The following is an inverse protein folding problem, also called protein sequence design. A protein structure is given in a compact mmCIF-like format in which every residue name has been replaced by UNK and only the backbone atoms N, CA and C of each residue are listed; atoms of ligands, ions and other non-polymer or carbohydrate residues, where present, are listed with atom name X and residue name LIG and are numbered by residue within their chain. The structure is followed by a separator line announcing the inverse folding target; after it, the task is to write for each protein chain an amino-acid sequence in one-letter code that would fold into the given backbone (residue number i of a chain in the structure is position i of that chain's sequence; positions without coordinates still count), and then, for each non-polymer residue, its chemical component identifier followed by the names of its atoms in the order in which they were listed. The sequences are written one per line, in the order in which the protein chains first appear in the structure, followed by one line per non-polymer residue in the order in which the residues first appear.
data_IF_155258548278
#
_entry.id   IF_155258548278
#
_cell.length_a   1.000
_cell.length_b   1.000
_cell.length_c   1.000
_cell.angle_alpha   90.00
_cell.angle_beta   90.00
_cell.angle_gamma   90.00
#
_symmetry.space_group_name_H-M   'P 1'
#
loop_
_entity.id
_entity.type
_entity.pdbx_description
1 polymer ?
#
# COMPACT_ATOMS: atom_id res chain seq x y z
N UNK A 1 2.86 18.37 0.69
CA UNK A 1 1.98 17.23 0.62
C UNK A 1 1.51 16.75 -1.02
N UNK A 2 2.06 15.92 -1.41
CA UNK A 2 2.01 15.40 -3.09
C UNK A 2 1.15 14.51 -2.88
N UNK A 3 0.00 14.11 -3.73
CA UNK A 3 -1.43 13.77 -4.39
C UNK A 3 -1.30 12.88 -5.44
N UNK A 4 -1.28 11.13 -4.95
CA UNK A 4 -1.64 10.47 -6.60
C UNK A 4 -2.96 10.02 -6.72
N UNK A 5 -3.64 10.82 -7.05
CA UNK A 5 -5.35 10.54 -7.43
C UNK A 5 -5.99 10.18 -9.06
N UNK A 6 -5.54 9.49 -9.57
CA UNK A 6 -6.22 9.07 -10.86
C UNK A 6 -7.54 10.00 -11.39
N UNK A 7 -7.76 10.95 -12.16
CA UNK A 7 -9.07 11.66 -12.74
C UNK A 7 -8.99 13.13 -12.13
N UNK A 8 -7.66 13.38 -10.88
CA UNK A 8 -8.05 14.90 -10.26
C UNK A 8 -6.90 15.99 -11.08
N UNK A 9 -6.96 16.88 -11.12
CA UNK A 9 -6.45 17.96 -11.53
C UNK A 9 -5.23 18.24 -10.83
N UNK A 10 -5.17 18.20 -9.74
CA UNK A 10 -3.96 18.39 -8.57
C UNK A 10 -3.17 17.23 -8.21
N UNK A 11 -3.42 16.05 -9.09
CA UNK A 11 -2.89 15.04 -8.63
C UNK A 11 -1.39 15.24 -9.70
N UNK A 12 -0.80 14.32 -8.78
CA UNK A 12 1.25 13.84 -9.59
C UNK A 12 1.18 12.97 -9.91
N UNK A 13 1.39 12.32 -11.36
CA UNK A 13 2.09 10.88 -11.91
C UNK A 13 2.91 10.38 -11.66
N UNK A 14 2.80 8.89 -11.44
CA UNK A 14 3.53 7.93 -11.17
C UNK A 14 3.35 6.88 -12.28
N UNK A 15 4.64 6.37 -12.57
CA UNK A 15 4.50 5.34 -13.51
C UNK A 15 5.41 4.17 -12.98
N UNK A 16 4.65 3.51 -12.76
CA UNK A 16 5.37 2.32 -12.00
C UNK A 16 6.56 1.91 -12.86
N UNK A 17 7.03 1.95 -14.07
CA UNK A 17 7.74 1.08 -14.91
C UNK A 17 8.85 2.13 -14.69
N UNK A 18 8.55 2.86 -14.52
CA UNK A 18 10.32 4.18 -14.45
C UNK A 18 11.04 4.19 -13.25
N UNK A 19 9.65 3.76 -11.70
CA UNK A 19 10.84 3.05 -10.39
C UNK A 19 11.41 1.83 -10.98
N UNK A 20 11.22 1.59 -11.61
CA UNK A 20 12.20 -0.02 -11.65
C UNK A 20 13.80 0.44 -12.38
N UNK A 21 14.91 -0.19 -11.14
CA UNK A 21 16.06 0.46 -11.57
C UNK A 21 16.49 -0.62 -12.46
N UNK A 22 17.57 -0.18 -13.05
CA UNK A 22 18.42 -0.71 -14.05
C UNK A 22 19.17 -1.37 -13.67
N UNK A 23 20.51 -2.22 -14.36
CA UNK A 23 21.36 -3.18 -14.05
C UNK A 23 20.99 -4.87 -13.15
N UNK A 24 21.79 -4.70 -12.18
CA UNK A 24 21.61 -5.88 -11.37
C UNK A 24 20.08 -5.87 -10.58
N UNK A 25 19.29 -4.85 -10.53
CA UNK A 25 18.63 -4.98 -9.96
C UNK A 25 16.45 -5.21 -10.11
N UNK A 26 16.88 -5.07 -11.78
CA UNK A 26 16.18 -4.44 -12.95
C UNK A 26 14.98 -6.01 -12.77
N UNK A 27 15.87 -6.85 -12.70
CA UNK A 27 14.81 -8.16 -12.15
C UNK A 27 14.08 -8.55 -11.28
N UNK A 28 14.54 -8.06 -10.24
CA UNK A 28 13.85 -7.90 -8.75
C UNK A 28 12.76 -6.58 -8.51
N UNK A 29 13.00 -5.64 -9.07
CA UNK A 29 12.41 -4.93 -9.03
C UNK A 29 11.15 -4.90 -9.77
N UNK A 30 11.33 -5.16 -11.03
CA UNK A 30 9.90 -5.54 -12.29
C UNK A 30 9.26 -6.79 -11.50
N UNK A 31 9.75 -7.84 -11.01
CA UNK A 31 9.45 -9.06 -9.86
C UNK A 31 8.27 -7.83 -8.86
N UNK A 32 8.58 -7.35 -7.97
CA UNK A 32 8.43 -7.19 -6.97
C UNK A 32 7.50 -5.71 -7.37
N UNK A 33 6.93 -5.09 -8.57
CA UNK A 33 6.04 -4.31 -8.91
C UNK A 33 5.09 -5.47 -9.65
N UNK A 34 5.38 -6.22 -10.65
CA UNK A 34 4.72 -7.24 -11.08
C UNK A 34 3.79 -8.09 -10.40
N UNK A 35 4.45 -8.54 -9.32
CA UNK A 35 3.10 -9.33 -8.12
C UNK A 35 2.69 -8.31 -7.18
N UNK A 36 3.18 -7.23 -6.65
CA UNK A 36 2.15 -6.44 -6.22
C UNK A 36 1.05 -6.11 -7.10
N UNK A 37 1.28 -5.88 -8.42
CA UNK A 37 0.16 -5.69 -9.74
C UNK A 37 -1.14 -6.57 -9.69
N UNK A 38 -0.24 -7.45 -10.08
CA UNK A 38 -1.31 -9.06 -10.86
C UNK A 38 -1.89 -9.81 -9.30
N UNK A 39 -1.08 -9.48 -7.82
CA UNK A 39 -1.55 -10.28 -6.83
C UNK A 39 -1.81 -11.60 -7.17
N UNK A 40 -1.29 -12.54 -7.92
CA UNK A 40 -1.09 -13.76 -8.61
C UNK A 40 0.13 -14.64 -7.90
N UNK A 41 -0.30 -16.02 -7.47
CA UNK A 41 0.33 -16.98 -7.49
C UNK A 41 0.99 -17.70 -8.41
N UNK A 42 0.43 -17.55 -9.90
CA UNK A 42 0.95 -17.86 -11.15
C UNK A 42 2.23 -17.35 -11.88
N UNK A 43 3.37 -18.15 -11.15
CA UNK A 43 5.02 -17.62 -11.58
C UNK A 43 5.14 -16.99 -12.85
N UNK A 44 4.84 -18.00 -14.02
CA UNK A 44 4.57 -17.87 -15.61
C UNK A 44 3.94 -16.62 -15.47
N UNK A 45 2.37 -16.01 -15.56
CA UNK A 45 1.67 -14.82 -15.70
C UNK A 45 2.97 -13.40 -14.80
N UNK A 46 3.24 -13.63 -13.96
CA UNK A 46 4.34 -12.78 -13.09
C UNK A 46 5.61 -12.46 -13.93
N UNK A 47 5.93 -13.92 -14.38
CA UNK A 47 7.61 -13.89 -15.03
C UNK A 47 7.25 -13.14 -16.49
N UNK A 48 6.11 -13.05 -16.88
CA UNK A 48 5.88 -12.86 -18.12
C UNK A 48 5.04 -11.11 -18.20
N UNK A 49 4.96 -10.45 -17.27
CA UNK A 49 4.64 -9.02 -17.28
C UNK A 49 6.65 -8.63 -16.66
N UNK A 50 6.90 -9.49 -16.02
CA UNK A 50 8.11 -8.83 -15.87
C UNK A 50 9.04 -8.39 -16.88
N UNK A 51 8.87 -9.59 -17.75
CA UNK A 51 9.37 -9.50 -19.27
C UNK A 51 9.17 -8.30 -20.11
N UNK A 52 8.05 -8.47 -20.26
CA UNK A 52 7.37 -7.44 -20.74
C UNK A 52 7.78 -6.03 -20.67
N UNK A 53 7.67 -5.42 -19.01
CA UNK A 53 7.71 -4.47 -18.82
C UNK A 53 9.26 -4.00 -18.93
N UNK A 54 10.32 -5.00 -18.46
CA UNK A 54 11.73 -4.54 -19.01
C UNK A 54 12.40 -4.33 -20.21
N UNK A 55 11.09 -5.57 -20.95
CA UNK A 55 11.08 -5.30 -23.12
C UNK A 55 10.83 -3.67 -23.41
N UNK A 56 9.99 -3.45 -22.47
CA UNK A 56 9.31 -1.98 -22.88
C UNK A 56 9.92 -0.81 -22.29
N UNK A 57 10.57 -0.80 -21.25
CA UNK A 57 11.75 -0.27 -21.01
C UNK A 57 12.81 -0.02 -21.53
N UNK A 58 13.52 -1.27 -22.40
CA UNK A 58 14.17 -1.14 -22.61
C UNK A 58 14.55 -0.52 -24.57
N UNK A 59 13.23 -1.15 -25.06
CA UNK A 59 13.23 -0.69 -26.53
C UNK A 59 11.68 -0.37 -27.21
N UNK A 60 10.33 0.36 -25.99
CA UNK A 60 9.86 0.72 -26.33
C UNK A 60 10.59 2.78 -26.64
N UNK A 61 9.36 3.37 -27.06
CA UNK A 61 9.67 4.80 -27.68
C UNK A 61 9.15 5.22 -26.38
N UNK A 62 9.76 6.62 -25.93
CA UNK A 62 9.87 6.94 -24.26
C UNK A 62 8.40 6.88 -24.03
N UNK A 63 7.39 7.38 -24.61
CA UNK A 63 6.21 8.12 -24.79
C UNK A 63 5.03 6.57 -24.15
N UNK A 64 5.46 5.46 -24.86
CA UNK A 64 5.53 4.29 -24.82
C UNK A 64 5.36 3.21 -23.54
N UNK A 65 6.55 3.74 -22.37
CA UNK A 65 7.13 3.39 -21.27
C UNK A 65 6.56 3.40 -20.10
N UNK A 66 5.05 2.71 -20.15
CA UNK A 66 3.89 2.85 -19.56
C UNK A 66 2.90 1.76 -19.40
N UNK A 67 2.37 1.18 -18.42
CA UNK A 67 1.33 0.38 -18.32
C UNK A 67 0.41 0.14 -19.73
N UNK A 68 0.14 1.56 -19.57
CA UNK A 68 -0.79 2.03 -20.71
C UNK A 68 -0.12 1.77 -21.87
N UNK A 69 0.71 2.12 -22.27
CA UNK A 69 1.50 1.84 -23.71
C UNK A 69 2.20 0.15 -24.27
N UNK A 70 2.07 -0.67 -22.89
CA UNK A 70 1.85 -1.93 -22.64
C UNK A 70 0.75 -2.65 -23.00
N UNK A 71 0.01 -2.12 -22.74
CA UNK A 71 -1.82 -2.51 -23.03
C UNK A 71 -1.87 -2.41 -24.22
N UNK A 72 -1.42 -1.44 -24.68
CA UNK A 72 -1.39 -0.68 -26.38
C UNK A 72 -0.91 -1.82 -27.34
N UNK A 73 0.38 -2.59 -27.09
CA UNK A 73 1.47 -3.58 -27.47
C UNK A 73 0.71 -4.49 -27.68
N UNK A 74 0.19 -4.89 -26.22
CA UNK A 74 -0.96 -6.26 -26.41
C UNK A 74 -2.19 -6.41 -26.99
N UNK A 75 -2.71 -4.95 -27.81
CA UNK A 75 -3.78 -5.46 -28.85
C UNK A 75 -3.76 -6.51 -30.04
N UNK A 76 -2.28 -7.08 -30.31
CA UNK A 76 -2.36 -7.87 -31.20
C UNK A 76 -0.73 -8.48 -30.31
N UNK A 77 -1.83 -9.63 -29.65
CA UNK A 77 -0.62 -10.64 -28.84
C UNK A 77 0.29 -11.48 -30.15
N UNK A 78 -0.27 -11.17 -31.24
CA UNK A 78 0.72 -12.56 -31.86
C UNK A 78 2.15 -11.74 -32.22
N UNK A 79 1.95 -10.76 -32.87
CA UNK A 79 2.66 -9.70 -33.25
C UNK A 79 3.84 -9.32 -32.01
N UNK A 80 3.11 -9.09 -30.95
CA UNK A 80 3.72 -8.54 -29.80
C UNK A 80 4.78 -10.27 -29.42
N UNK A 81 4.16 -11.27 -29.19
CA UNK A 81 5.06 -12.50 -29.15
C UNK A 81 6.18 -12.55 -29.94
N UNK A 82 5.73 -12.80 -31.38
CA UNK A 82 7.06 -12.23 -32.11
C UNK A 82 8.01 -11.36 -32.34
N UNK A 83 7.74 -10.15 -31.97
CA UNK A 83 8.64 -9.24 -31.93
C UNK A 83 9.42 -9.40 -30.37
N UNK A 84 9.29 -10.25 -29.82
CA UNK A 84 9.45 -10.70 -28.23
C UNK A 84 10.64 -11.71 -28.65
N UNK A 85 10.03 -12.51 -28.95
CA UNK A 85 10.74 -13.89 -29.07
C UNK A 85 12.17 -13.30 -30.08
N UNK A 86 11.76 -12.43 -31.21
CA UNK A 86 12.95 -12.11 -32.29
C UNK A 86 14.21 -11.45 -31.61
N UNK A 87 13.45 -10.75 -31.20
CA UNK A 87 14.44 -9.95 -29.93
C UNK A 87 15.21 -10.54 -29.02
N UNK A 88 14.62 -11.92 -28.44
CA UNK A 88 15.54 -12.63 -27.72
C UNK A 88 16.04 -13.90 -27.95
N UNK A 89 16.04 -13.97 -29.25
CA UNK A 89 16.59 -15.26 -29.68
C UNK A 89 17.53 -16.19 -29.76
N UNK A 90 18.84 -15.00 -29.44
CA UNK A 90 19.71 -15.34 -29.39
C UNK A 90 20.69 -15.08 -27.98
N UNK A 91 21.34 -15.67 -27.21
CA UNK A 91 22.56 -15.37 -26.37
C UNK A 91 23.58 -14.49 -27.25
N UNK A 92 22.86 -13.27 -26.36
CA UNK A 92 24.04 -12.29 -26.16
C UNK A 92 25.02 -12.55 -25.44
N UNK A 93 26.16 -13.56 -26.28
CA UNK A 93 27.98 -13.89 -25.73
C UNK A 93 28.66 -12.37 -24.92
N UNK A 94 27.57 -11.29 -24.76
CA UNK A 94 28.06 -9.90 -24.22
C UNK A 94 27.35 -9.93 -22.91
N UNK A 95 27.36 -10.29 -21.64
CA UNK A 95 27.13 -9.86 -20.38
C UNK A 95 26.07 -8.48 -20.62
N UNK A 96 25.12 -8.80 -19.76
CA UNK A 96 23.64 -7.52 -19.50
C UNK A 96 23.36 -8.48 -18.13
N UNK A 97 23.73 -9.00 -16.92
CA UNK A 97 23.17 -9.10 -16.05
C UNK A 97 21.51 -10.36 -15.94
N UNK A 98 21.39 -10.06 -14.94
CA UNK A 98 20.50 -11.33 -14.37
C UNK A 98 19.20 -11.55 -15.40
N UNK A 99 18.54 -9.49 -15.72
CA UNK A 99 17.14 -9.50 -15.87
C UNK A 99 17.13 -10.30 -17.64
N UNK A 100 18.45 -10.03 -17.96
CA UNK A 100 18.71 -10.53 -19.78
C UNK A 100 18.59 -12.12 -19.86
N UNK A 101 19.51 -13.12 -19.10
CA UNK A 101 18.98 -14.06 -19.03
C UNK A 101 17.45 -14.60 -18.52
N UNK A 102 17.16 -14.08 -18.25
CA UNK A 102 15.29 -14.17 -17.48
C UNK A 102 14.57 -14.09 -18.70
N UNK A 103 14.97 -12.70 -19.32
CA UNK A 103 14.45 -12.67 -20.81
C UNK A 103 14.25 -13.63 -21.59
N UNK A 104 15.83 -13.94 -21.46
CA UNK A 104 16.19 -15.33 -22.92
C UNK A 104 15.30 -16.73 -22.61
N UNK A 105 14.99 -16.75 -21.19
CA UNK A 105 14.34 -18.02 -20.56
C UNK A 105 13.18 -17.57 -21.16
N UNK A 106 12.49 -17.08 -20.51
CA UNK A 106 11.19 -16.62 -21.16
C UNK A 106 10.24 -16.72 -22.47
N UNK A 107 11.58 -16.01 -23.55
CA UNK A 107 11.98 -16.02 -24.57
C UNK A 107 11.58 -17.46 -25.19
N UNK A 108 12.21 -18.45 -25.18
CA UNK A 108 12.89 -19.75 -25.28
C UNK A 108 11.30 -20.75 -25.29
N UNK A 109 10.76 -20.12 -23.60
CA UNK A 109 9.43 -21.42 -23.17
C UNK A 109 8.49 -20.85 -24.05
N UNK A 110 8.13 -19.40 -24.25
CA UNK A 110 6.98 -18.80 -25.44
C UNK A 110 7.34 -19.35 -26.78
N UNK A 111 9.00 -19.53 -26.86
CA UNK A 111 8.73 -20.26 -28.66
C UNK A 111 7.99 -21.83 -28.59
N UNK A 112 8.32 -22.26 -27.38
CA UNK A 112 8.28 -24.04 -27.55
C UNK A 112 6.53 -24.30 -27.10
N UNK A 113 6.15 -23.15 -26.54
CA UNK A 113 4.48 -23.78 -26.44
C UNK A 113 4.09 -21.42 -26.61
N UNK A 114 3.48 -21.69 -28.34
CA UNK A 114 3.11 -20.10 -28.42
C UNK A 114 1.90 -20.05 -28.40
N UNK A 115 0.66 -20.86 -28.08
CA UNK A 115 -0.53 -21.10 -27.51
C UNK A 115 -0.50 -21.01 -25.98
N UNK A 116 0.32 -21.13 -25.25
CA UNK A 116 0.59 -20.63 -23.65
C UNK A 116 0.72 -20.07 -23.70
N UNK A 117 1.34 -18.91 -24.33
CA UNK A 117 2.23 -17.87 -24.39
C UNK A 117 0.69 -16.71 -24.64
N UNK A 118 0.21 -17.03 -26.10
CA UNK A 118 -1.20 -16.19 -26.34
C UNK A 118 -2.05 -16.17 -25.09
N UNK A 119 -2.10 -17.34 -24.76
CA UNK A 119 -3.38 -17.02 -23.16
C UNK A 119 -2.45 -16.51 -22.15
N UNK A 120 -1.43 -15.96 -22.23
CA UNK A 120 -0.60 -15.66 -20.88
C UNK A 120 -0.46 -13.95 -21.26
N UNK A 121 -0.24 -13.40 -22.66
CA UNK A 121 -0.25 -12.40 -23.18
C UNK A 121 -2.20 -11.66 -23.14
N UNK A 122 -3.12 -12.53 -23.62
CA UNK A 122 -4.36 -11.75 -23.51
C UNK A 122 -4.86 -12.05 -21.41
N UNK A 123 -4.52 -12.66 -20.91
CA UNK A 123 -4.34 -12.36 -19.53
C UNK A 123 -3.90 -11.31 -19.02
N UNK A 124 -2.60 -11.08 -19.63
CA UNK A 124 -2.05 -9.35 -19.17
C UNK A 124 -3.24 -8.15 -19.86
N UNK A 125 -3.25 -8.38 -21.08
CA UNK A 125 -4.29 -7.29 -21.75
C UNK A 125 -5.42 -6.95 -20.12
N UNK A 126 -5.96 -8.56 -20.08
CA UNK A 126 -7.33 -8.14 -18.95
C UNK A 126 -6.83 -7.60 -17.75
N UNK A 127 -5.88 -8.00 -17.19
CA UNK A 127 -5.38 -7.23 -16.03
C UNK A 127 -4.57 -5.95 -15.95
N UNK A 128 -4.57 -5.11 -17.42
CA UNK A 128 -3.90 -4.23 -17.81
C UNK A 128 -5.52 -3.49 -17.67
N UNK A 129 -6.72 -4.22 -17.83
CA UNK A 129 -7.86 -3.34 -18.75
C UNK A 129 -7.79 -1.75 -17.82
N UNK A 130 -7.41 -1.84 -16.94
CA UNK A 130 -7.69 0.00 -15.82
C UNK A 130 -7.32 1.08 -16.72
N UNK A 131 -6.29 0.75 -17.33
CA UNK A 131 -5.66 1.84 -18.08
C UNK A 131 -5.93 2.18 -19.33
N UNK A 132 -7.56 1.85 -19.51
CA UNK A 132 -8.18 1.97 -20.99
C UNK A 132 -8.76 3.14 -20.69
N UNK A 133 -9.18 3.61 -19.43
CA UNK A 133 -10.45 4.98 -19.34
C UNK A 133 -9.49 6.28 -19.54
N UNK A 134 -8.54 6.40 -19.93
CA UNK A 134 -7.49 7.62 -19.81
C UNK A 134 -6.98 8.01 -18.08
N UNK A 135 -7.65 8.28 -17.51
CA UNK A 135 -7.09 8.87 -16.11
C UNK A 135 -6.43 7.86 -15.29
N UNK A 136 -6.29 6.83 -15.27
CA UNK A 136 -5.18 5.85 -14.88
C UNK A 136 -4.20 5.91 -16.19
N UNK A 137 -4.23 6.27 -17.23
CA UNK A 137 -3.32 5.72 -18.72
C UNK A 137 -2.38 7.14 -18.24
N UNK A 138 -2.78 8.40 -18.07
CA UNK A 138 -2.70 9.54 -17.98
C UNK A 138 -2.06 10.01 -16.23
N UNK A 139 -2.12 9.07 -15.20
CA UNK A 139 -1.78 9.48 -13.95
C UNK A 139 -0.88 8.09 -14.02
N UNK A 140 -0.22 7.93 -14.83
CA UNK A 140 0.56 6.74 -15.29
C UNK A 140 1.42 6.63 -15.98
N UNK A 141 1.42 8.05 -16.77
CA UNK A 141 2.35 7.93 -18.17
C UNK A 141 3.66 8.83 -17.83
N UNK A 142 3.79 9.54 -16.82
CA UNK A 142 5.60 10.48 -16.38
C UNK A 142 5.75 10.22 -15.14
N UNK A 143 6.27 10.41 -14.30
CA UNK A 143 7.11 9.66 -13.23
C UNK A 143 7.32 10.79 -12.31
N UNK A 144 6.93 11.97 -11.44
CA UNK A 144 7.19 13.06 -11.05
C UNK A 144 7.51 12.87 -9.90
N UNK A 145 7.50 11.79 -9.15
CA UNK A 145 7.96 11.35 -7.83
C UNK A 145 8.92 10.36 -7.25
N UNK A 146 10.01 10.18 -7.01
CA UNK A 146 10.74 8.41 -6.41
C UNK A 146 10.54 8.65 -5.21
N UNK A 147 10.36 7.26 -5.41
CA UNK A 147 9.69 7.20 -3.94
C UNK A 147 11.09 6.48 -2.77
N UNK A 148 11.90 6.37 -3.51
CA UNK A 148 13.62 6.90 -2.79
C UNK A 148 13.78 8.38 -2.03
N UNK A 149 12.56 9.42 -2.81
CA UNK A 149 12.98 11.24 -2.11
C UNK A 149 12.11 11.22 -1.25
N UNK A 150 11.00 10.12 -1.07
CA UNK A 150 10.08 10.35 0.17
C UNK A 150 10.39 9.69 1.16
N UNK A 151 11.50 8.06 0.87
CA UNK A 151 12.28 7.65 1.96
C UNK A 151 13.23 8.36 2.79
N UNK A 152 13.80 9.44 1.66
CA UNK A 152 15.00 9.93 2.01
C UNK A 152 14.49 11.40 3.00
N UNK A 153 13.10 11.67 2.88
CA UNK A 153 12.92 13.17 3.71
C UNK A 153 12.70 14.29 2.30
N UNK A 154 12.70 14.06 1.66
CA UNK A 154 12.94 15.33 0.65
C UNK A 154 11.91 15.53 0.27
N UNK A 155 10.82 14.56 0.32
CA UNK A 155 9.47 14.94 0.67
C UNK A 155 8.24 14.56 1.60
N UNK A 156 7.48 15.15 2.20
CA UNK A 156 7.11 15.23 3.25
C UNK A 156 6.11 14.59 3.64
N UNK A 157 5.13 14.11 2.51
CA UNK A 157 4.17 12.96 2.04
C UNK A 157 3.12 12.89 1.15
N UNK A 158 2.96 11.56 1.06
CA UNK A 158 1.98 11.25 -0.56
C UNK A 158 0.94 10.65 0.17
N UNK A 159 0.11 11.23 -0.13
CA UNK A 159 -1.10 10.52 -0.47
C UNK A 159 -1.92 9.44 -1.72
N UNK A 160 -1.98 8.34 -1.59
CA UNK A 160 -2.58 7.80 -2.91
C UNK A 160 -4.20 7.33 -2.61
N UNK A 161 -4.74 7.91 -3.23
CA UNK A 161 -6.31 7.65 -3.26
C UNK A 161 -6.80 7.10 -4.49
N UNK A 162 -7.85 6.01 -4.04
CA UNK A 162 -8.69 5.25 -4.99
C UNK A 162 -9.75 6.31 -5.27
N UNK A 163 -9.92 6.23 -6.30
CA UNK A 163 -11.18 6.68 -6.62
C UNK A 163 -12.30 6.06 -6.50
N UNK A 164 -13.82 6.76 -5.21
CA UNK A 164 -14.99 6.70 -4.94
C UNK A 164 -15.45 5.17 -6.24
N UNK A 165 -15.76 4.27 -6.04
CA UNK A 165 -17.12 3.20 -6.18
C UNK A 165 -15.99 2.36 -7.46
N UNK A 166 -14.50 2.91 -7.56
CA UNK A 166 -13.66 1.98 -8.21
C UNK A 166 -12.47 1.54 -7.68
N UNK A 167 -12.09 1.46 -6.84
CA UNK A 167 -11.19 1.16 -5.25
C UNK A 167 -10.68 -0.46 -5.92
N UNK A 168 -12.13 -1.42 -6.02
CA UNK A 168 -11.13 -2.69 -6.59
C UNK A 168 -10.44 -2.70 -7.68
N UNK A 169 -11.07 -1.85 -8.66
CA UNK A 169 -10.17 -1.79 -10.43
C UNK A 169 -8.82 -0.93 -9.70
N UNK A 170 -8.60 -0.25 -9.05
CA UNK A 170 -7.45 0.53 -8.64
C UNK A 170 -6.28 0.08 -7.72
N UNK A 171 -6.89 -1.33 -6.82
CA UNK A 171 -6.11 -1.81 -5.79
C UNK A 171 -4.95 -2.68 -6.42
N UNK A 172 -5.14 -3.01 -7.77
CA UNK A 172 -3.95 -3.69 -8.56
C UNK A 172 -2.33 -2.35 -8.30
N UNK A 173 -3.14 -1.59 -8.83
CA UNK A 173 -2.01 -0.27 -9.22
C UNK A 173 -1.41 0.27 -7.99
N UNK A 174 -2.35 0.36 -7.03
CA UNK A 174 -1.91 0.84 -5.73
C UNK A 174 -0.82 0.14 -4.97
N UNK A 175 -1.25 -1.55 -5.06
CA UNK A 175 -0.19 -2.23 -4.64
C UNK A 175 0.80 -2.51 -5.10
N UNK A 176 0.68 -2.29 -6.93
CA UNK A 176 2.04 -2.26 -7.24
C UNK A 176 3.54 -1.29 -6.78
N UNK A 177 2.56 0.53 -6.59
CA UNK A 177 3.11 1.32 -6.31
C UNK A 177 3.40 1.29 -4.60
N UNK A 178 2.98 0.35 -3.58
CA UNK A 178 3.14 0.09 -2.18
C UNK A 178 4.53 -1.03 -2.48
N UNK A 179 4.70 -1.99 -3.00
CA UNK A 179 5.73 -3.04 -2.76
C UNK A 179 7.02 -1.90 -3.87
N UNK A 180 7.00 -1.24 -4.63
CA UNK A 180 8.41 -0.14 -4.97
C UNK A 180 8.37 0.87 -4.10
N UNK A 181 7.62 1.12 -2.98
CA UNK A 181 7.99 1.89 -1.99
C UNK A 181 8.68 1.51 -0.88
N UNK A 182 7.85 0.11 -0.66
CA UNK A 182 8.94 -0.40 -0.20
C UNK A 182 10.09 -1.22 -0.08
N UNK A 183 10.31 -1.46 -1.75
CA UNK A 183 11.56 -2.00 -2.24
C UNK A 183 12.50 -0.71 -2.41
N UNK A 184 11.92 1.00 -1.98
CA UNK A 184 12.47 1.87 -1.60
C UNK A 184 13.42 2.11 -0.76
N UNK A 185 12.97 1.49 0.01
CA UNK A 185 13.55 1.36 1.44
C UNK A 185 14.70 0.12 1.84
N UNK A 186 15.83 0.94 2.04
CA UNK A 186 16.83 -0.21 1.88
C UNK A 186 17.32 -1.60 2.19
N UNK A 187 17.53 -2.66 2.59
CA UNK A 187 17.94 -4.02 3.70
C UNK A 187 17.86 -3.09 4.78
N UNK A 188 18.82 -1.86 4.72
CA UNK A 188 19.59 -1.51 6.14
C UNK A 188 18.23 -0.16 6.44
N UNK A 189 18.19 -0.44 7.85
CA UNK A 189 17.14 0.44 8.13
C UNK A 189 17.51 2.21 8.19
N UNK A 190 19.26 2.26 8.10
CA UNK A 190 19.79 4.24 8.26
C UNK A 190 19.39 4.46 6.71
N UNK A 191 19.14 3.46 5.56
CA UNK A 191 19.32 4.33 3.98
C UNK A 191 18.36 3.63 3.50
N UNK A 192 18.35 4.56 2.07
CA UNK A 192 16.97 4.07 1.18
C UNK A 192 18.56 3.02 0.06
N UNK A 193 17.09 2.57 -0.82
CA UNK A 193 17.74 1.80 -1.34
C UNK A 193 19.00 2.89 -2.79
N UNK A 194 19.09 3.71 -2.76
CA UNK A 194 19.95 4.12 -3.53
C UNK A 194 21.39 4.48 -2.67
N UNK A 195 21.61 4.14 -1.26
CA UNK A 195 21.97 4.25 -0.43
C UNK A 195 22.65 5.62 0.36
N UNK A 196 21.56 6.22 0.71
CA UNK A 196 21.10 7.76 0.61
C UNK A 196 20.57 7.56 2.19
N UNK A 197 21.16 8.31 3.02
CA UNK A 197 20.55 8.52 4.45
C UNK A 197 19.18 8.42 4.68
N UNK A 198 18.82 7.56 5.39
CA UNK A 198 17.12 7.36 5.81
C UNK A 198 16.98 8.36 6.87
N UNK A 199 17.02 9.59 7.49
CA UNK A 199 16.83 9.95 8.71
C UNK A 199 15.40 9.42 9.45
N UNK A 200 14.74 8.91 9.19
CA UNK A 200 14.05 8.06 10.50
C UNK A 200 12.96 7.24 9.44
N UNK A 201 12.58 6.39 10.27
CA UNK A 201 11.49 5.56 10.09
C UNK A 201 10.23 5.74 8.90
N UNK A 202 9.86 5.39 7.73
CA UNK A 202 8.54 5.28 6.71
C UNK A 202 7.51 5.02 7.53
N UNK A 203 6.61 5.77 7.75
CA UNK A 203 5.02 5.35 8.35
C UNK A 203 3.83 5.30 6.88
N UNK A 204 3.47 4.20 6.78
CA UNK A 204 2.18 3.82 5.80
C UNK A 204 1.23 4.06 6.79
N UNK A 205 -0.15 4.40 6.22
CA UNK A 205 -1.57 4.63 6.75
C UNK A 205 -2.24 4.03 5.78
N UNK A 206 -2.81 2.96 6.46
CA UNK A 206 -4.21 2.23 5.01
C UNK A 206 -5.54 2.66 5.63
N UNK A 207 -6.49 3.15 5.27
CA UNK A 207 -7.69 3.02 5.42
C UNK A 207 -8.51 1.74 5.52
N UNK A 208 -9.49 1.96 6.21
CA UNK A 208 -10.15 0.54 6.06
C UNK A 208 -10.83 0.13 4.25
N UNK A 209 -11.15 0.99 4.07
CA UNK A 209 -11.60 0.94 2.94
C UNK A 209 -11.17 0.58 1.69
N UNK A 210 -10.22 1.39 1.70
CA UNK A 210 -8.81 0.86 0.76
C UNK A 210 -8.29 -0.07 0.96
N UNK A 211 -7.99 -0.57 2.18
CA UNK A 211 -7.72 -2.13 3.11
C UNK A 211 -8.30 -2.92 2.27
N UNK A 212 -10.07 -3.04 2.20
CA UNK A 212 -10.86 -4.18 2.10
C UNK A 212 -10.87 -4.16 0.53
N UNK A 213 -10.39 -3.17 -0.24
CA UNK A 213 -10.37 -3.34 -1.71
C UNK A 213 -8.60 -3.85 -1.76
N UNK A 214 -7.55 -3.72 -1.37
CA UNK A 214 -6.54 -4.55 -1.12
C UNK A 214 -6.38 -5.88 -0.85
N UNK A 215 -7.27 -6.31 -0.32
CA UNK A 215 -7.18 -7.91 0.29
C UNK A 215 -8.57 -8.03 -0.35
N UNK A 216 -9.67 -7.60 -1.14
CA UNK A 216 -10.73 -8.41 -2.15
C UNK A 216 -9.69 -9.30 -3.31
N UNK A 217 -10.04 -10.54 -3.35
CA UNK A 217 -9.23 -11.29 -4.32
C UNK A 217 -9.57 -10.15 -5.70
N UNK A 218 -8.62 -10.64 -6.44
CA UNK A 218 -8.05 -10.09 -7.64
C UNK A 218 -9.13 -10.65 -8.90
N UNK A 219 -9.77 -12.00 -8.49
CA UNK A 219 -10.35 -12.39 -9.46
C UNK A 219 -11.66 -11.80 -10.24
N UNK A 220 -12.06 -12.39 -11.06
CA UNK A 220 -13.19 -11.75 -12.35
C UNK A 220 -14.24 -12.29 -11.43
N UNK A 221 -15.56 -11.53 -10.98
CA UNK A 221 -16.15 -12.05 -10.51
C UNK A 221 -16.87 -13.46 -10.39
N UNK A 222 -16.17 -13.96 -9.65
CA UNK A 222 -16.67 -15.73 -9.23
C UNK A 222 -17.76 -15.48 -8.14
N UNK A 223 -18.83 -16.45 -8.01
CA UNK A 223 -19.38 -16.43 -7.08
C UNK A 223 -19.37 -16.69 -5.58
N UNK A 224 -20.19 -16.28 -4.57
CA UNK A 224 -19.74 -16.03 -3.17
C UNK A 224 -19.41 -17.42 -2.68
N UNK A 225 -19.23 -18.22 -2.91
CA UNK A 225 -19.23 -19.26 -2.09
C UNK A 225 -17.64 -20.23 -1.90
N UNK A 226 -16.90 -19.78 -2.75
CA UNK A 226 -15.40 -20.22 -2.31
C UNK A 226 -15.20 -20.38 -0.76
N UNK A 227 -15.66 -21.27 -0.20
CA UNK A 227 -15.10 -21.19 1.36
C UNK A 227 -13.23 -20.51 1.54
N UNK A 228 -13.31 -19.10 2.36
CA UNK A 228 -12.51 -18.42 2.44
C UNK A 228 -11.01 -19.15 3.99
N UNK A 229 -10.34 -19.74 3.59
CA UNK A 229 -9.55 -20.30 3.83
C UNK A 229 -8.09 -19.28 3.94
N UNK A 230 -7.90 -18.88 5.44
CA UNK A 230 -7.28 -17.73 5.92
C UNK A 230 -5.54 -17.87 4.89
N UNK A 231 -5.80 -17.52 3.89
CA UNK A 231 -4.88 -17.64 3.09
C UNK A 231 -3.79 -15.69 3.32
N UNK A 232 -2.77 -15.99 3.61
CA UNK A 232 -1.99 -14.77 4.08
C UNK A 232 -2.34 -13.68 2.74
N UNK A 233 -2.81 -12.50 3.03
CA UNK A 233 -3.00 -11.63 2.20
C UNK A 233 -1.71 -11.33 1.38
N UNK A 234 -1.98 -10.77 -0.33
CA UNK A 234 -1.20 -10.90 -1.06
C UNK A 234 -0.52 -9.75 -0.82
N UNK A 235 -0.75 -8.57 -0.07
CA UNK A 235 -0.07 -7.34 -0.04
C UNK A 235 1.01 -7.57 0.73
N UNK A 236 1.05 -8.56 1.59
CA UNK A 236 1.50 -8.95 2.66
C UNK A 236 2.62 -10.00 2.55
N UNK A 237 2.24 -10.49 1.05
CA UNK A 237 3.80 -11.73 1.06
C UNK A 237 5.37 -10.95 1.09
N UNK A 238 5.89 -11.98 1.29
CA UNK A 238 7.59 -11.60 1.07
C UNK A 238 8.02 -10.14 1.32
N UNK A 239 7.65 -9.51 0.93
CA UNK A 239 8.58 -8.08 1.35
C UNK A 239 7.91 -7.04 1.98
N UNK A 240 6.93 -6.75 2.22
CA UNK A 240 5.89 -6.30 2.80
C UNK A 240 6.11 -7.42 4.90
N UNK A 241 6.57 -8.19 4.70
CA UNK A 241 7.10 -9.14 6.12
C UNK A 241 8.56 -9.04 6.38
N UNK A 242 9.06 -8.12 6.03
CA UNK A 242 10.13 -7.66 6.16
C UNK A 242 10.09 -6.18 6.16
N UNK A 243 9.37 -5.74 5.80
CA UNK A 243 9.33 -4.28 5.96
C UNK A 243 9.40 -3.68 6.99
N UNK A 244 9.63 -4.14 8.41
CA UNK A 244 9.83 -3.46 9.81
C UNK A 244 10.94 -3.71 9.81
N UNK A 245 11.69 -4.61 9.15
CA UNK A 245 13.39 -4.39 9.46
C UNK A 245 13.67 -3.41 8.81
N UNK A 246 13.28 -2.58 7.63
CA UNK A 246 13.65 -1.73 6.41
C UNK A 246 13.03 -0.57 7.00
N UNK A 247 12.98 0.16 8.28
CA UNK A 247 12.49 1.39 8.76
C UNK A 247 10.95 1.49 8.13
N UNK A 248 10.07 0.63 7.76
CA UNK A 248 8.76 0.74 7.50
C UNK A 248 7.61 0.41 8.95
N UNK A 249 6.71 0.79 9.13
CA UNK A 249 5.72 0.78 10.20
C UNK A 249 4.32 0.98 8.92
N UNK A 250 3.57 0.10 9.59
CA UNK A 250 2.20 0.16 9.11
C UNK A 250 1.40 0.80 9.96
N UNK A 251 -0.04 1.30 9.34
CA UNK A 251 -0.90 1.31 10.28
C UNK A 251 -2.26 1.24 9.70
N UNK A 252 -3.05 -0.06 9.90
CA UNK A 252 -3.90 0.01 9.02
C UNK A 252 -5.47 -0.08 9.99
N UNK A 253 -6.19 -0.09 8.84
CA UNK A 253 -7.88 0.14 9.43
C UNK A 253 -7.88 1.56 10.48
N UNK A 254 -7.36 2.49 10.07
CA UNK A 254 -7.69 3.96 10.18
C UNK A 254 -8.91 4.27 9.55
N UNK A 255 -9.81 4.80 10.94
CA UNK A 255 -11.23 4.77 10.37
C UNK A 255 -11.04 6.76 9.67
N UNK A 256 -10.61 7.45 10.71
CA UNK A 256 -10.33 9.04 10.37
C UNK A 256 -8.95 9.17 10.49
N UNK A 257 -8.90 10.26 9.20
CA UNK A 257 -7.20 10.87 9.46
C UNK A 257 -6.73 11.61 10.86
N UNK A 258 -8.03 11.75 11.91
CA UNK A 258 -7.62 12.45 13.41
C UNK A 258 -6.75 11.14 13.69
N UNK A 259 -7.46 9.95 13.65
CA UNK A 259 -6.67 9.09 14.07
C UNK A 259 -5.46 8.68 13.89
N UNK A 260 -5.12 9.06 12.79
CA UNK A 260 -3.98 8.86 12.22
C UNK A 260 -2.96 9.75 12.55
N UNK A 261 -3.23 11.48 12.63
CA UNK A 261 -2.67 12.41 12.93
C UNK A 261 -2.60 12.60 14.42
N UNK A 262 -3.54 12.28 15.35
CA UNK A 262 -3.29 12.54 16.88
C UNK A 262 -2.09 11.13 17.38
N UNK A 263 -1.98 10.20 16.27
CA UNK A 263 -1.03 8.77 16.29
C UNK A 263 0.49 9.09 15.92
N UNK A 264 1.18 10.21 14.92
CA UNK A 264 2.36 10.83 14.48
C UNK A 264 2.22 11.95 15.59
N UNK A 265 1.44 12.25 16.24
CA UNK A 265 1.75 13.71 17.13
C UNK A 265 1.64 15.02 15.87
N UNK A 266 0.81 15.13 15.03
CA UNK A 266 0.67 16.07 14.11
C UNK A 266 -0.78 16.88 14.17
N UNK A 267 -0.54 18.03 14.48
CA UNK A 267 -2.07 18.35 14.34
C UNK A 267 -3.22 17.86 13.40
N UNK A 268 -4.21 18.14 13.91
CA UNK A 268 -5.24 17.28 12.67
C UNK A 268 -5.40 18.77 11.45
N UNK A 269 -5.31 20.22 11.90
CA UNK A 269 -4.86 21.27 11.08
C UNK A 269 -3.74 21.14 10.22
N UNK A 270 -2.60 20.41 10.74
CA UNK A 270 -1.54 19.84 9.38
C UNK A 270 -1.60 19.04 8.28
N UNK A 271 -3.34 18.35 8.22
CA UNK A 271 -3.63 18.18 7.31
C UNK A 271 -4.67 19.17 6.71
N UNK A 272 -4.51 19.20 5.40
CA UNK A 272 -4.89 20.16 4.44
C UNK A 272 -6.96 19.41 4.27
N UNK A 273 -8.08 20.17 4.48
CA UNK A 273 -9.09 20.30 3.95
C UNK A 273 -9.38 19.04 3.39
N UNK A 274 -8.70 19.04 2.09
CA UNK A 274 -8.74 18.02 1.22
C UNK A 274 -8.17 16.13 1.23
N UNK A 275 -7.67 16.29 2.45
CA UNK A 275 -7.33 15.30 3.40
C UNK A 275 -8.34 14.49 4.60
N UNK A 276 -9.32 15.28 4.86
CA UNK A 276 -10.04 14.49 5.27
C UNK A 276 -11.65 14.58 4.46
N UNK A 277 -11.28 14.68 3.51
CA UNK A 277 -12.62 14.41 2.52
C UNK A 277 -12.64 12.63 1.98
N UNK A 278 -11.61 12.18 2.31
CA UNK A 278 -11.37 11.10 1.36
C UNK A 278 -11.53 9.90 2.32
N UNK A 279 -12.56 9.41 1.56
CA UNK A 279 -12.96 7.78 2.41
C UNK A 279 -12.35 6.49 1.04
N UNK A 280 -10.98 6.07 1.09
CA UNK A 280 -10.50 5.01 0.37
C UNK A 280 -9.21 5.47 -0.22
N UNK A 281 -8.23 6.44 1.34
CA UNK A 281 -6.52 6.77 1.47
C UNK A 281 -5.88 6.11 1.86
N UNK A 282 -4.28 5.60 0.51
CA UNK A 282 -3.43 5.34 2.09
C UNK A 282 -2.16 6.32 1.96
N UNK A 283 -1.83 7.02 3.17
CA UNK A 283 -0.74 7.86 3.41
C UNK A 283 0.29 7.22 3.62
N UNK A 284 1.34 7.44 2.43
CA UNK A 284 2.78 7.35 3.05
C UNK A 284 3.12 8.72 3.51
N UNK A 285 3.36 8.81 4.90
CA UNK A 285 4.28 9.35 5.30
C UNK A 285 5.21 9.76 5.46
N UNK A 286 6.66 10.47 5.12
CA UNK A 286 7.81 10.61 5.14
C UNK A 286 8.58 10.23 6.32
N UNK A 287 9.86 10.67 6.43
CA UNK A 287 10.63 10.47 7.78
C UNK A 287 10.01 10.56 9.40
N UNK A 288 9.01 9.59 10.01
CA UNK A 288 8.71 10.01 11.71
C UNK A 288 9.36 9.51 12.27
N UNK A 289 9.39 10.60 13.33
CA UNK A 289 9.98 10.29 15.07
C UNK A 289 9.84 8.96 15.31
N UNK A 290 10.82 8.11 15.83
CA UNK A 290 10.96 6.76 16.01
C UNK A 290 9.63 6.37 17.52
N UNK A 291 9.65 7.20 18.16
CA UNK A 291 8.12 7.20 19.31
C UNK A 291 6.93 6.88 18.88
N UNK A 292 7.05 7.87 17.72
CA UNK A 292 5.64 8.21 16.33
C UNK A 292 5.12 6.77 15.55
N UNK A 293 6.92 6.36 15.16
CA UNK A 293 6.39 5.24 14.31
C UNK A 293 5.89 3.90 14.91
N UNK A 294 7.17 3.81 16.39
CA UNK A 294 7.03 2.51 17.25
C UNK A 294 5.54 2.27 17.71
N UNK A 295 4.90 3.76 18.10
CA UNK A 295 3.40 3.75 18.96
C UNK A 295 2.63 3.38 17.43
N UNK A 296 2.91 3.99 16.33
CA UNK A 296 1.75 3.37 15.27
C UNK A 296 1.61 1.96 15.08
N UNK A 297 2.69 0.90 15.26
CA UNK A 297 3.36 -0.27 14.57
C UNK A 297 2.46 -0.88 15.86
N UNK A 298 2.29 -0.54 17.06
CA UNK A 298 1.91 -1.16 18.45
C UNK A 298 0.02 -1.00 18.27
N UNK A 299 -0.46 0.19 17.33
CA UNK A 299 -1.25 0.21 16.77
C UNK A 299 -2.30 -0.49 15.45
N UNK A 300 -1.04 -0.53 14.61
CA UNK A 300 -1.04 -1.74 13.39
C UNK A 300 -1.38 -2.96 13.98
N UNK A 301 -2.95 -3.54 13.64
CA UNK A 301 -3.23 -5.15 13.85
C UNK A 301 -4.21 -4.72 14.92
N UNK A 302 -5.27 -3.90 14.95
CA UNK A 302 -6.54 -4.49 15.23
C UNK A 302 -7.72 -5.74 14.45
N UNK A 303 -6.57 -6.10 13.12
CA UNK A 303 -6.86 -6.94 12.58
C UNK A 303 -5.69 -7.58 11.39
N UNK A 304 -5.23 -8.92 11.95
CA UNK A 304 -4.17 -9.58 11.20
C UNK A 304 -2.59 -9.17 11.76
N UNK A 305 -1.63 -9.74 12.71
CA UNK A 305 -0.82 -10.64 13.03
C UNK A 305 -0.13 -11.78 12.00
N UNK A 306 1.18 -11.72 10.89
CA UNK A 306 1.34 -13.18 10.21
C UNK A 306 2.54 -12.95 11.18
N UNK A 307 2.57 -14.32 11.59
CA UNK A 307 3.94 -14.74 11.82
C UNK A 307 4.65 -14.50 13.56
N UNK A 308 3.60 -14.08 14.41
CA UNK A 308 4.46 -14.00 15.88
C UNK A 308 4.37 -14.98 16.61
N UNK A 309 5.32 -15.72 17.22
CA UNK A 309 5.69 -16.79 17.48
C UNK A 309 5.00 -16.29 19.31
N UNK A 310 4.06 -17.30 19.85
CA UNK A 310 3.26 -17.82 20.80
C UNK A 310 3.97 -16.81 21.53
N UNK A 311 5.13 -16.75 22.09
CA UNK A 311 5.87 -16.44 23.33
C UNK A 311 5.43 -14.64 22.87
N UNK A 312 4.85 -13.99 21.76
CA UNK A 312 5.10 -12.15 21.56
C UNK A 312 3.85 -12.32 21.54
N UNK A 313 2.63 -13.46 21.28
CA UNK A 313 1.32 -12.96 21.58
C UNK A 313 1.04 -13.19 23.50
N UNK A 314 1.38 -13.84 23.94
CA UNK A 314 1.21 -13.67 25.78
C UNK A 314 2.15 -12.20 25.97
N UNK A 315 2.79 -11.93 25.52
CA UNK A 315 3.81 -10.47 25.60
C UNK A 315 2.54 -9.31 25.37
N UNK A 316 1.93 -9.57 24.38
CA UNK A 316 0.83 -8.57 23.93
C UNK A 316 -0.07 -8.61 24.65
N UNK A 317 -0.82 -9.83 25.25
CA UNK A 317 -2.06 -10.01 26.06
C UNK A 317 -1.49 -9.53 27.84
N UNK A 318 -0.30 -9.87 28.28
CA UNK A 318 0.04 -9.67 29.33
C UNK A 318 0.13 -8.07 29.38
N UNK A 319 0.40 -6.92 28.34
CA UNK A 319 0.16 -5.94 28.20
C UNK A 319 -0.43 -5.07 27.49
N UNK A 320 -1.48 -5.78 27.06
CA UNK A 320 -2.79 -5.11 27.05
C UNK A 320 -3.68 -5.36 28.44
N UNK A 321 -3.31 -6.33 28.97
CA UNK A 321 -4.53 -6.18 30.40
C UNK A 321 -3.55 -5.01 31.31
N UNK A 322 -1.87 -5.38 31.65
CA UNK A 322 -1.65 -4.36 32.43
C UNK A 322 -1.74 -2.60 31.75
N UNK A 323 -2.22 -2.59 30.38
CA UNK A 323 -2.49 -0.89 29.83
C UNK A 323 -3.98 -0.74 30.41
N UNK A 324 -4.70 -2.16 30.68
CA UNK A 324 -6.26 -2.08 31.14
C UNK A 324 -6.48 -1.93 32.48
N UNK A 325 -5.63 -2.28 33.25
CA UNK A 325 -5.88 -2.17 34.70
C UNK A 325 -5.17 -0.87 35.13
N UNK A 326 -4.48 -0.07 34.53
CA UNK A 326 -3.86 1.11 34.39
C UNK A 326 -4.94 2.20 34.35
N UNK A 327 -5.81 1.75 32.98
CA UNK A 327 -6.49 2.94 32.90
C UNK A 327 -8.45 2.61 33.80
N UNK A 328 -8.01 1.18 34.39
CA UNK A 328 -8.97 1.35 35.29
C UNK A 328 -9.26 2.23 36.52
N UNK A 329 -7.51 1.59 36.81
CA UNK A 329 -7.47 2.59 38.38
C UNK A 329 -7.12 4.35 38.06
N UNK A 330 -6.72 4.86 36.77
CA UNK A 330 -7.08 6.20 36.20
C UNK A 330 -8.54 6.41 36.26
N UNK A 331 -9.19 6.23 35.42
CA UNK A 331 -10.64 6.06 35.91
C UNK A 331 -11.44 6.25 36.80
N UNK A 332 -10.99 5.11 38.16
CA UNK A 332 -12.11 5.05 39.36
C UNK A 332 -11.05 6.43 40.66
N UNK A 333 -9.75 6.92 39.92
CA UNK A 333 -9.24 8.02 40.50
C UNK A 333 -10.12 9.71 40.27
N UNK A 334 -10.18 9.85 39.22
CA UNK A 334 -10.84 10.79 38.74
C UNK A 334 -12.00 11.05 38.81
N UNK A 335 -12.89 9.78 38.89
CA UNK A 335 -14.28 9.77 39.03
C UNK A 335 -14.85 10.02 41.00
N UNK A 336 -13.78 10.21 41.71
CA UNK A 336 -13.82 10.49 42.95
C UNK A 336 -13.94 11.56 43.24
N UNK A 337 -12.95 12.73 42.30
CA UNK A 337 -12.26 13.88 42.80
C UNK A 337 -13.66 14.96 42.03
N UNK A 338 -14.47 14.00 40.77
CA UNK A 338 -15.07 14.85 40.24
C UNK A 338 -16.50 15.34 41.41
N UNK A 339 -16.69 13.72 41.81
CA UNK A 339 -17.99 14.02 42.65
C UNK A 339 -18.27 14.72 43.78
N UNK A 340 -16.55 15.13 44.39
CA UNK A 340 -16.04 16.63 45.60
C UNK A 340 -16.64 17.68 44.93
N UNK A 341 -15.97 17.79 43.79
CA UNK A 341 -16.01 19.53 43.52
C UNK A 341 -17.10 20.10 43.14
N UNK A 342 -18.33 18.58 42.97
CA UNK A 342 -19.75 19.52 42.52
C UNK A 342 -20.30 19.45 43.52
N UNK A 343 -20.35 18.87 44.89
CA UNK A 343 -21.15 18.68 45.66
C UNK A 343 -21.17 20.09 47.06
N UNK A 344 -20.59 21.18 46.69
CA UNK A 344 -19.91 21.91 47.88
C UNK A 344 -20.58 23.03 47.84
N UNK A 345 -21.41 23.57 46.49
CA UNK A 345 -22.04 24.81 45.94
C UNK A 345 -23.58 24.94 45.66
N UNK A 346 -24.29 24.82 46.17
CA UNK A 346 -25.77 24.47 46.36
C UNK A 346 -26.67 24.37 47.46
N UNK A 347 -26.05 24.78 48.96
CA UNK A 347 -27.09 25.16 49.95
C UNK A 347 -26.81 26.29 50.87
N UNK A 348 -27.48 27.50 49.98
CA UNK A 348 -27.65 28.83 51.30
C UNK A 348 -28.90 29.24 50.53
N UNK A 349 -29.87 29.20 50.63
CA UNK A 349 -30.99 29.95 51.01
C UNK A 349 -32.43 29.16 51.05
N UNK A 350 -32.43 29.02 52.58
CA UNK A 350 -33.83 28.64 53.11
C UNK A 350 -34.69 30.04 52.84
N UNK A 351 -36.12 29.43 53.32
CA UNK A 351 -37.74 30.30 53.17
C UNK A 351 -38.15 29.86 51.53
N UNK A 352 -39.27 29.31 51.63
CA UNK A 352 -40.71 28.91 53.05
C UNK A 352 -41.26 28.21 52.29
N UNK A 353 -41.76 26.87 52.49
CA UNK A 353 -43.60 26.43 53.15
C UNK A 353 -44.20 25.69 52.01
N UNK A 354 -44.99 25.34 52.81
CA UNK A 354 -45.87 24.71 52.07
C UNK A 354 -46.81 23.24 51.33
N UNK A 355 -47.21 22.39 51.86
CA UNK A 355 -47.06 20.79 50.49
C UNK A 355 -48.96 21.03 50.80
N UNK A 356 -48.76 20.12 49.01
CA UNK A 356 -49.83 19.46 48.62
C UNK A 356 -49.44 18.14 48.42
N UNK A 357 -50.63 17.36 49.11
CA UNK A 357 -50.39 16.04 48.60
C UNK A 357 -51.13 16.01 47.44
N UNK A 358 -51.22 14.88 46.46
CA UNK A 358 -52.24 13.42 46.30
C UNK A 358 -51.33 12.28 44.99
N UNK A 359 -51.67 11.25 45.96
CA UNK A 359 -51.82 9.85 45.46
C UNK A 359 -51.53 9.73 43.67
N UNK A 360 -51.07 8.49 43.63
CA UNK A 360 -51.52 7.49 42.82
C UNK A 360 -52.55 7.30 41.94
N UNK A 361 -51.92 6.77 40.52
CA UNK A 361 -52.39 6.04 39.76
C UNK A 361 -51.25 5.55 38.75
#
# INVERSE_FOLDING_TARGET
MLRFAPGRADAIAINPLLGVRGGAHAWSDALNMARGFLRSEDGMLIASLVALALDSLTHAKPEARSLSGMRQALADPQRRLAEFCARWAERSESDLGPATGERTRIARYWRRDGEAALRTLRDLDRRLALFSDGDHALATECHQLRFADLVAGEASSLVMQMPPGRERLTAPLISALLAQLVTACAAASDRDHLGRGKPRDLLIVIEANALSALVADPGPAEPANATWKKKPLPLFDGSICGACARGVRFLVQASRLDDAAALIGAEAADFTEDAQDVFAAIAAIGPQPDASAAFAATLAGQVWVCGASAAIRQAFTLAAAALGARRGLAGAAGRSEMRRRWGDTAIASGHEAHPWQVTHH
#
